data_IF_800843707731
#
_entry.id   IF_800843707731
#
_cell.length_a   1.000
_cell.length_b   1.000
_cell.length_c   1.000
_cell.angle_alpha   90.00
_cell.angle_beta   90.00
_cell.angle_gamma   90.00
#
_symmetry.space_group_name_H-M   'P 1'
#
loop_
_entity.id
_entity.type
_entity.pdbx_description
1 polymer ?
#
# COMPACT_ATOMS: atom_id res chain seq x y z
N UNK A 1 -13.22 -4.58 44.60
CA UNK A 1 -12.82 -3.57 43.10
C UNK A 1 -11.96 -4.16 42.19
N UNK A 2 -12.14 -4.17 40.76
CA UNK A 2 -11.40 -4.39 39.66
C UNK A 2 -11.03 -3.38 39.05
N UNK A 3 -9.95 -3.16 38.64
CA UNK A 3 -9.44 -2.07 37.70
C UNK A 3 -9.28 -3.41 36.45
N UNK A 4 -10.26 -2.18 35.42
CA UNK A 4 -10.60 -3.05 33.29
C UNK A 4 -9.56 -1.57 32.99
N UNK A 5 -9.11 -2.34 31.88
CA UNK A 5 -8.32 -1.72 30.96
C UNK A 5 -8.71 -2.04 29.61
N UNK A 6 -8.88 -1.49 28.43
CA UNK A 6 -8.29 -2.06 26.96
C UNK A 6 -7.28 -1.91 26.62
N UNK A 7 -6.79 -2.64 25.82
CA UNK A 7 -5.32 -2.02 24.98
C UNK A 7 -4.82 -3.09 23.83
N UNK A 8 -4.42 -2.94 22.90
CA UNK A 8 -3.62 -3.39 21.79
C UNK A 8 -2.74 -4.28 22.37
N UNK A 9 -3.16 -5.72 21.97
CA UNK A 9 -1.82 -6.38 21.90
C UNK A 9 -0.75 -6.13 21.07
N UNK A 10 0.64 -5.93 21.30
CA UNK A 10 1.32 -6.11 20.84
C UNK A 10 1.94 -7.44 20.15
N UNK A 11 2.18 -8.27 19.13
CA UNK A 11 3.30 -9.27 18.88
C UNK A 11 4.21 -8.86 18.97
N UNK A 12 5.24 -9.98 20.17
CA UNK A 12 6.79 -9.93 20.30
C UNK A 12 7.18 -11.24 19.61
N UNK A 13 8.19 -10.15 18.77
CA UNK A 13 8.95 -11.37 17.55
C UNK A 13 10.24 -11.92 18.89
N UNK A 14 10.05 -12.59 18.85
CA UNK A 14 11.64 -13.08 19.04
C UNK A 14 12.77 -13.42 18.40
N UNK A 15 13.22 -12.29 18.85
CA UNK A 15 15.06 -12.67 18.08
C UNK A 15 15.28 -13.63 18.04
N UNK A 16 15.94 -13.98 16.83
CA UNK A 16 16.59 -15.12 16.26
C UNK A 16 17.76 -15.79 17.82
N UNK A 17 17.49 -16.24 18.74
CA UNK A 17 19.10 -16.80 19.39
C UNK A 17 19.84 -18.12 18.38
N UNK A 18 21.39 -17.80 18.49
CA UNK A 18 21.52 -18.69 19.26
C UNK A 18 23.15 -17.99 20.05
N UNK A 19 23.59 -18.51 20.91
CA UNK A 19 24.91 -18.23 21.61
C UNK A 19 25.47 -19.62 22.55
N UNK A 20 25.84 -20.67 21.58
CA UNK A 20 26.40 -21.98 22.14
C UNK A 20 27.21 -21.52 23.38
N UNK A 21 26.72 -22.49 24.40
CA UNK A 21 27.78 -22.30 25.65
C UNK A 21 28.97 -23.57 25.21
N UNK A 22 30.32 -22.92 25.64
CA UNK A 22 31.12 -23.88 26.17
C UNK A 22 31.74 -23.77 27.41
N UNK A 23 31.34 -25.04 27.81
CA UNK A 23 31.76 -25.19 29.84
C UNK A 23 33.13 -25.12 29.48
N UNK A 24 33.92 -25.22 31.01
CA UNK A 24 34.22 -26.38 31.88
C UNK A 24 34.38 -25.17 32.93
N UNK A 25 34.23 -26.03 34.11
CA UNK A 25 34.96 -25.95 35.54
C UNK A 25 34.17 -25.39 36.38
N UNK A 26 34.38 -25.64 38.04
CA UNK A 26 32.90 -25.71 39.39
C UNK A 26 33.73 -24.56 40.14
N UNK A 27 32.94 -24.55 41.24
CA UNK A 27 32.03 -23.52 41.93
C UNK A 27 32.01 -22.30 42.97
N UNK A 28 31.50 -21.81 43.42
CA UNK A 28 30.78 -21.45 44.55
C UNK A 28 28.98 -21.86 44.89
N UNK A 29 28.57 -21.59 45.94
CA UNK A 29 26.99 -21.68 45.90
C UNK A 29 26.97 -20.21 47.20
N UNK A 30 25.38 -20.13 47.28
CA UNK A 30 24.43 -19.84 46.49
C UNK A 30 24.21 -18.29 46.74
N UNK A 31 24.25 -17.14 45.56
CA UNK A 31 23.31 -16.09 45.68
C UNK A 31 21.71 -16.21 44.75
N UNK A 32 20.75 -16.10 45.23
CA UNK A 32 20.07 -16.26 44.39
C UNK A 32 19.68 -15.02 42.93
N UNK A 33 19.63 -15.55 41.74
CA UNK A 33 20.32 -15.16 40.39
C UNK A 33 19.02 -13.90 40.94
N UNK A 34 19.25 -12.25 39.97
CA UNK A 34 18.40 -11.48 39.70
C UNK A 34 17.31 -12.12 38.11
N UNK A 35 16.45 -12.47 38.41
CA UNK A 35 15.92 -12.64 37.46
C UNK A 35 16.01 -11.66 36.29
N UNK A 36 17.00 -12.36 35.16
CA UNK A 36 16.75 -11.47 33.70
C UNK A 36 15.47 -11.86 33.26
N UNK A 37 14.54 -10.94 33.30
CA UNK A 37 13.14 -10.67 32.24
C UNK A 37 14.11 -10.52 30.80
N UNK A 38 14.12 -10.73 29.86
CA UNK A 38 14.41 -10.66 28.66
C UNK A 38 13.21 -9.77 27.95
N UNK A 39 13.76 -8.27 28.53
CA UNK A 39 12.86 -7.15 28.24
C UNK A 39 12.27 -6.94 26.55
N UNK A 40 11.17 -7.39 26.75
CA UNK A 40 10.33 -7.28 24.82
C UNK A 40 10.11 -5.63 25.57
N UNK A 41 11.23 -4.74 24.78
CA UNK A 41 10.93 -3.52 24.53
C UNK A 41 9.67 -3.30 23.23
N UNK A 42 8.20 -2.78 23.78
CA UNK A 42 7.86 -2.32 22.27
C UNK A 42 8.42 -1.21 21.71
N UNK A 43 8.78 -2.09 20.17
CA UNK A 43 8.47 -0.74 19.16
C UNK A 43 7.73 0.23 19.08
N UNK A 44 7.87 1.50 19.61
CA UNK A 44 6.88 2.29 20.53
C UNK A 44 5.90 3.47 19.66
N UNK A 45 5.39 2.34 19.37
CA UNK A 45 3.64 3.44 18.87
C UNK A 45 2.62 3.33 20.27
N UNK A 46 3.40 4.33 20.60
CA UNK A 46 2.97 4.90 21.97
C UNK A 46 1.12 5.87 21.26
N UNK A 47 0.12 4.69 21.14
CA UNK A 47 -1.39 5.39 21.14
C UNK A 47 -1.64 5.60 22.38
N UNK A 48 -2.41 6.51 22.36
CA UNK A 48 -3.14 7.20 23.96
C UNK A 48 -3.64 5.90 24.97
N UNK A 49 -2.71 6.14 26.14
CA UNK A 49 -3.54 5.53 27.40
C UNK A 49 -5.42 5.15 27.14
N UNK A 50 -5.62 4.19 26.53
CA UNK A 50 -6.87 3.83 27.32
C UNK A 50 -7.13 4.12 28.18
N UNK A 51 -9.12 4.59 28.89
CA UNK A 51 -9.28 4.83 30.00
C UNK A 51 -9.39 3.44 31.20
N UNK A 52 -8.71 3.80 31.88
CA UNK A 52 -8.78 2.66 33.39
C UNK A 52 -10.13 2.93 34.12
N UNK A 53 -11.13 1.71 34.19
CA UNK A 53 -12.25 2.14 35.20
C UNK A 53 -12.06 1.20 36.31
N UNK A 54 -12.34 1.89 37.61
CA UNK A 54 -12.47 0.79 38.94
C UNK A 54 -14.08 0.68 38.89
N UNK A 55 -14.13 -0.91 38.45
CA UNK A 55 -15.53 -2.00 39.04
C UNK A 55 -15.52 -2.37 39.97
N UNK A 56 -17.03 -2.82 40.67
CA UNK A 56 -17.22 -3.47 41.54
C UNK A 56 -17.09 -5.00 40.66
N UNK A 57 -16.89 -6.03 41.68
CA UNK A 57 -16.88 -7.53 40.88
C UNK A 57 -18.14 -7.72 41.31
N UNK A 58 -18.55 -9.02 39.70
CA UNK A 58 -19.36 -9.67 39.30
C UNK A 58 -20.38 -8.27 38.69
N UNK A 59 -20.27 -7.10 37.94
CA UNK A 59 -20.86 -6.32 37.64
C UNK A 59 -20.69 -6.16 36.38
N UNK A 60 -21.43 -6.08 35.33
CA UNK A 60 -21.79 -5.33 33.73
C UNK A 60 -20.38 -4.69 33.59
N UNK A 61 -20.22 -4.17 32.59
CA UNK A 61 -19.56 -3.01 32.41
C UNK A 61 -19.08 -2.58 30.68
N UNK A 62 -19.46 -1.62 30.16
CA UNK A 62 -19.89 -1.02 28.99
C UNK A 62 -18.13 -0.36 28.73
N UNK A 63 -17.32 -1.12 27.85
CA UNK A 63 -16.57 0.06 27.83
C UNK A 63 -16.24 0.25 26.35
N UNK A 64 -16.15 1.77 26.04
CA UNK A 64 -15.89 1.97 24.54
C UNK A 64 -14.65 1.94 23.97
N UNK A 65 -15.09 1.95 22.21
CA UNK A 65 -13.43 1.13 21.48
C UNK A 65 -14.08 2.13 20.25
N UNK A 66 -12.70 2.79 19.27
CA UNK A 66 -13.18 3.25 18.25
C UNK A 66 -12.93 2.17 17.31
N UNK A 67 -12.25 0.73 17.07
CA UNK A 67 -12.27 0.40 15.92
C UNK A 67 -12.97 -1.43 16.52
N UNK A 68 -13.59 -1.91 16.25
CA UNK A 68 -13.65 -3.50 15.86
C UNK A 68 -11.95 -3.97 15.58
N UNK A 69 -11.23 -4.39 16.89
CA UNK A 69 -9.95 -4.86 15.76
C UNK A 69 -10.10 -6.18 16.18
N UNK A 70 -8.49 -7.11 15.73
CA UNK A 70 -8.42 -8.54 16.30
C UNK A 70 -7.05 -8.15 17.43
N UNK A 71 -6.95 -7.48 17.89
CA UNK A 71 -5.89 -7.73 18.87
C UNK A 71 -6.54 -6.91 20.15
N UNK A 72 -7.47 -5.95 19.86
CA UNK A 72 -8.04 -5.08 21.37
C UNK A 72 -8.25 -6.31 22.11
N UNK A 73 -7.76 -6.41 23.38
CA UNK A 73 -7.83 -6.98 24.52
C UNK A 73 -8.22 -6.37 26.02
N UNK A 74 -8.51 -7.14 26.91
CA UNK A 74 -8.94 -6.37 28.14
C UNK A 74 -8.31 -7.06 29.04
N UNK A 75 -8.04 -6.31 30.04
CA UNK A 75 -6.90 -6.61 31.25
C UNK A 75 -7.68 -6.20 32.47
N UNK A 76 -7.68 -6.97 33.26
CA UNK A 76 -8.40 -6.82 34.63
C UNK A 76 -6.82 -7.20 35.19
N UNK A 77 -7.28 -6.55 36.80
CA UNK A 77 -6.19 -6.53 38.01
C UNK A 77 -7.12 -6.31 39.42
N UNK A 78 -6.79 -6.50 40.40
CA UNK A 78 -7.34 -5.66 42.00
C UNK A 78 -6.52 -4.44 41.73
N UNK A 79 -6.70 -3.38 42.64
CA UNK A 79 -6.32 -2.47 42.98
C UNK A 79 -5.05 -2.42 43.96
N UNK A 80 -4.45 -3.23 43.86
CA UNK A 80 -3.08 -3.50 44.91
C UNK A 80 -1.90 -3.48 44.17
N UNK A 81 -0.89 -3.47 45.28
CA UNK A 81 0.57 -3.79 44.59
C UNK A 81 0.93 -4.84 43.86
N UNK A 82 1.56 -5.31 42.91
CA UNK A 82 2.01 -6.88 41.97
C UNK A 82 0.77 -7.53 42.08
N UNK A 83 -0.61 -7.32 42.11
CA UNK A 83 -1.91 -7.68 41.35
C UNK A 83 -1.76 -8.39 40.22
N UNK A 84 -1.87 -10.29 40.03
CA UNK A 84 -2.00 -10.53 38.87
C UNK A 84 -3.10 -9.81 37.94
N UNK A 85 -2.78 -9.68 36.90
CA UNK A 85 -2.79 -9.24 35.50
C UNK A 85 -3.73 -10.19 35.04
N UNK A 86 -5.08 -10.51 34.80
CA UNK A 86 -5.56 -11.40 33.92
C UNK A 86 -6.04 -10.31 32.25
N UNK A 87 -5.75 -10.89 31.54
CA UNK A 87 -5.53 -10.59 29.71
C UNK A 87 -6.28 -11.27 29.46
N UNK A 88 -7.62 -10.86 28.36
CA UNK A 88 -8.33 -11.67 27.04
C UNK A 88 -8.24 -11.05 26.10
N UNK A 89 -8.54 -11.54 24.81
CA UNK A 89 -9.06 -10.72 23.89
C UNK A 89 -10.23 -11.38 22.88
N UNK A 90 -10.81 -10.60 23.51
CA UNK A 90 -12.42 -10.84 23.10
C UNK A 90 -12.39 -11.31 21.24
N UNK A 91 -11.99 -10.52 20.69
CA UNK A 91 -11.97 -10.29 19.20
C UNK A 91 -11.28 -11.12 18.67
N UNK A 92 -9.93 -11.40 18.82
CA UNK A 92 -9.45 -12.47 18.43
C UNK A 92 -10.21 -13.58 17.20
N UNK A 93 -10.29 -14.41 17.49
CA UNK A 93 -11.28 -15.20 16.62
C UNK A 93 -12.39 -14.85 16.27
N UNK A 94 -12.89 -13.60 16.38
CA UNK A 94 -14.00 -12.86 15.59
C UNK A 94 -13.70 -12.96 14.44
N UNK A 95 -14.82 -13.18 13.31
CA UNK A 95 -14.19 -12.72 12.04
C UNK A 95 -14.94 -11.18 11.74
N UNK A 96 -15.83 -10.60 12.17
CA UNK A 96 -16.33 -9.18 12.06
C UNK A 96 -15.03 -8.25 12.35
N UNK A 97 -13.96 -8.63 13.23
CA UNK A 97 -12.73 -7.58 13.55
C UNK A 97 -11.70 -8.11 12.34
N UNK A 98 -12.42 -8.51 11.24
CA UNK A 98 -11.34 -9.13 10.09
C UNK A 98 -11.82 -7.86 8.89
N UNK A 99 -12.90 -7.60 9.37
CA UNK A 99 -14.04 -6.64 8.47
C UNK A 99 -13.53 -5.23 7.79
N UNK A 100 -14.60 -4.17 7.53
CA UNK A 100 -13.83 -2.79 6.97
C UNK A 100 -13.38 -2.34 8.37
N UNK A 101 -14.43 -2.31 9.61
CA UNK A 101 -13.44 -1.49 10.99
C UNK A 101 -11.68 -1.46 10.84
N UNK A 102 -11.42 -2.97 10.44
CA UNK A 102 -9.27 -3.56 10.33
C UNK A 102 -9.11 -2.25 9.83
N UNK A 103 -9.80 -1.98 8.17
CA UNK A 103 -8.94 -1.04 7.64
C UNK A 103 -9.12 0.32 8.08
N UNK A 104 -10.62 0.87 8.62
CA UNK A 104 -10.43 1.77 8.84
C UNK A 104 -9.98 2.24 9.72
N UNK A 105 -8.90 1.07 10.60
CA UNK A 105 -7.81 1.66 11.92
C UNK A 105 -6.62 1.32 11.38
N UNK A 106 -6.47 1.36 9.65
CA UNK A 106 -5.05 1.37 9.19
C UNK A 106 -5.01 2.78 8.80
N UNK A 107 -3.45 3.51 8.91
CA UNK A 107 -3.28 4.53 8.14
C UNK A 107 -2.42 4.33 6.89
N UNK A 108 -2.54 5.20 5.98
CA UNK A 108 -1.75 4.57 4.85
C UNK A 108 -1.08 5.74 4.40
N UNK A 109 0.62 5.57 4.20
CA UNK A 109 1.03 6.67 4.00
C UNK A 109 1.92 6.90 2.86
N UNK A 110 1.39 7.49 1.83
CA UNK A 110 1.81 7.62 0.31
C UNK A 110 3.22 8.14 0.16
N UNK A 111 4.37 7.13 -0.28
CA UNK A 111 5.96 7.72 -0.62
C UNK A 111 5.60 7.83 -2.02
N UNK A 112 4.47 7.19 -2.98
CA UNK A 112 5.03 7.62 -4.06
C UNK A 112 4.97 8.68 -5.18
N UNK A 113 5.95 8.71 -5.50
CA UNK A 113 6.75 9.96 -5.89
C UNK A 113 6.93 9.66 -7.53
N UNK A 114 5.83 10.56 -8.36
CA UNK A 114 5.96 10.69 -10.07
C UNK A 114 7.11 10.85 -10.11
N UNK A 115 8.48 11.49 -9.47
CA UNK A 115 9.89 11.23 -10.43
C UNK A 115 10.54 10.05 -10.12
N UNK A 116 9.92 9.03 -9.59
CA UNK A 116 10.52 7.24 -9.61
C UNK A 116 9.49 7.11 -10.09
N UNK A 117 10.35 5.47 -10.77
CA UNK A 117 9.48 4.60 -11.46
C UNK A 117 9.20 3.02 -10.61
N UNK A 118 8.76 4.08 -8.82
CA UNK A 118 8.21 3.28 -7.76
C UNK A 118 6.68 3.78 -6.86
N UNK A 119 5.99 2.59 -7.15
CA UNK A 119 4.87 2.43 -6.20
C UNK A 119 5.12 2.34 -4.96
N UNK A 120 5.25 3.29 -3.47
CA UNK A 120 5.64 3.09 -2.10
C UNK A 120 4.67 3.58 -1.37
N UNK A 121 4.34 2.43 -0.13
CA UNK A 121 3.11 2.89 0.64
C UNK A 121 3.53 2.36 2.00
N UNK A 122 3.62 2.90 3.12
CA UNK A 122 3.99 2.40 4.48
C UNK A 122 2.43 2.56 4.86
N UNK A 123 2.40 0.46 5.82
CA UNK A 123 1.16 1.16 6.46
C UNK A 123 1.46 1.54 7.95
N UNK A 124 0.65 2.34 8.92
CA UNK A 124 0.55 1.81 10.67
C UNK A 124 -0.62 1.60 10.82
N UNK A 125 -0.97 0.26 11.14
CA UNK A 125 -1.90 -0.28 11.62
C UNK A 125 -2.18 -0.48 13.14
N UNK A 126 -3.12 -0.61 14.03
CA UNK A 126 -3.24 -0.42 15.44
C UNK A 126 -3.23 -2.24 15.98
N UNK A 127 -3.35 -3.28 14.77
CA UNK A 127 -2.68 -4.19 15.17
C UNK A 127 -1.70 -4.36 14.11
N UNK A 128 -0.70 -5.75 14.67
CA UNK A 128 0.06 -6.43 13.74
C UNK A 128 -0.13 -7.04 12.05
N UNK A 129 -0.57 -6.24 11.11
CA UNK A 129 -0.86 -6.56 9.99
C UNK A 129 -0.09 -7.23 9.15
N UNK A 130 0.33 -7.96 8.19
CA UNK A 130 0.85 -8.26 7.14
C UNK A 130 -0.13 -8.71 6.26
N UNK A 131 -0.42 -7.57 5.21
CA UNK A 131 -1.62 -7.72 4.07
C UNK A 131 -0.39 -7.88 3.15
N UNK A 132 -1.14 -8.28 2.04
CA UNK A 132 -0.67 -8.49 0.71
C UNK A 132 -1.33 -7.70 0.18
N UNK A 133 -0.01 -6.88 -0.34
CA UNK A 133 -0.82 -6.08 -1.84
C UNK A 133 -0.03 -6.30 -2.95
N UNK A 134 -0.98 -6.00 -4.16
CA UNK A 134 -1.20 -5.94 -5.42
C UNK A 134 -1.69 -4.53 -5.81
N UNK A 135 -1.35 -4.51 -7.61
CA UNK A 135 -2.23 -3.56 -8.19
C UNK A 135 -3.77 -3.69 -8.89
N UNK A 136 -3.97 -2.67 -8.47
CA UNK A 136 -5.40 -2.32 -9.20
C UNK A 136 -5.67 -1.40 -10.26
N UNK A 137 -6.83 -1.44 -11.45
CA UNK A 137 -6.77 -0.05 -12.08
C UNK A 137 -8.28 -0.07 -11.70
N UNK A 138 -8.50 1.22 -11.04
CA UNK A 138 -9.67 1.92 -10.76
C UNK A 138 -10.40 3.05 -12.20
N UNK A 139 -11.40 2.39 -12.02
CA UNK A 139 -12.28 2.78 -13.46
C UNK A 139 -12.69 4.15 -13.87
N UNK A 140 -12.60 4.58 -12.48
CA UNK A 140 -12.89 6.29 -12.29
C UNK A 140 -12.04 6.81 -11.33
N UNK A 141 -12.01 8.11 -11.00
CA UNK A 141 -12.00 8.85 -9.60
C UNK A 141 -12.60 8.57 -8.40
N UNK A 142 -13.89 8.35 -8.53
CA UNK A 142 -15.16 8.24 -7.72
C UNK A 142 -14.34 7.23 -6.79
N UNK A 143 -14.89 7.58 -5.62
CA UNK A 143 -14.29 6.62 -4.00
C UNK A 143 -15.07 5.37 -4.39
N UNK A 144 -16.41 4.71 -5.12
CA UNK A 144 -16.91 3.80 -4.97
C UNK A 144 -16.44 3.08 -6.19
N UNK A 145 -15.93 3.91 -7.35
CA UNK A 145 -15.74 3.10 -8.75
C UNK A 145 -14.73 1.70 -8.62
N UNK A 146 -15.25 0.79 -9.13
CA UNK A 146 -14.42 -0.63 -9.35
C UNK A 146 -12.85 -0.88 -9.30
N UNK A 147 -12.55 -1.42 -8.82
CA UNK A 147 -10.96 -1.48 -9.38
C UNK A 147 -10.54 -2.92 -9.66
N UNK A 148 -10.32 -2.71 -11.15
CA UNK A 148 -9.86 -4.33 -11.42
C UNK A 148 -8.46 -4.61 -12.07
N UNK A 149 -8.17 -5.86 -11.60
CA UNK A 149 -6.79 -6.27 -10.62
C UNK A 149 -5.59 -6.53 -12.04
N UNK A 150 -4.85 -6.02 -11.38
CA UNK A 150 -3.61 -6.41 -12.34
C UNK A 150 -2.30 -7.27 -12.12
N UNK A 151 -2.69 -8.30 -13.36
CA UNK A 151 -1.74 -9.80 -12.56
C UNK A 151 -0.45 -9.14 -12.59
N UNK A 152 0.57 -10.27 -11.65
CA UNK A 152 1.51 -10.21 -11.69
C UNK A 152 2.33 -8.67 -11.38
N UNK A 153 1.62 -8.25 -10.05
CA UNK A 153 1.83 -6.65 -9.50
C UNK A 153 2.00 -7.10 -7.58
N UNK A 154 2.21 -8.08 -7.40
CA UNK A 154 2.65 -8.17 -5.74
C UNK A 154 3.96 -7.34 -5.48
N UNK A 155 3.45 -6.67 -4.69
CA UNK A 155 4.69 -5.75 -4.12
C UNK A 155 5.35 -6.45 -2.89
N UNK A 156 6.68 -6.02 -2.75
CA UNK A 156 7.55 -6.54 -1.48
C UNK A 156 7.00 -5.79 -0.26
N UNK A 157 7.14 -6.37 0.70
CA UNK A 157 6.62 -6.25 2.33
C UNK A 157 7.84 -6.27 3.22
N UNK A 158 8.68 -5.40 3.50
CA UNK A 158 9.33 -4.98 4.49
C UNK A 158 9.30 -3.88 5.39
N UNK A 159 8.75 -4.20 7.11
CA UNK A 159 8.65 -3.67 8.07
C UNK A 159 7.27 -2.57 7.33
N UNK A 160 6.36 -3.46 7.25
CA UNK A 160 5.26 -2.91 6.89
C UNK A 160 5.19 -1.49 5.49
N UNK A 161 6.53 -1.49 5.05
CA UNK A 161 6.84 -1.15 4.05
C UNK A 161 6.11 -1.63 2.56
N UNK A 162 5.53 -1.12 2.03
CA UNK A 162 4.82 -1.63 0.41
C UNK A 162 5.52 -1.15 -1.08
N UNK A 163 6.63 -1.64 -1.64
CA UNK A 163 7.10 -1.77 -2.55
C UNK A 163 6.82 -1.96 -3.85
N UNK A 164 6.90 -1.30 -4.87
CA UNK A 164 6.86 -2.07 -6.57
C UNK A 164 7.46 -1.39 -7.34
N UNK A 165 8.61 -1.89 -7.94
CA UNK A 165 9.38 -0.82 -8.74
C UNK A 165 8.61 -1.03 -10.55
N UNK A 166 9.23 -0.16 -11.60
CA UNK A 166 8.85 -0.59 -12.97
C UNK A 166 7.47 -0.18 -12.83
N UNK A 167 7.05 1.17 -12.14
CA UNK A 167 5.49 1.40 -12.44
C UNK A 167 5.29 2.84 -12.66
N UNK A 168 4.61 3.28 -13.43
CA UNK A 168 4.17 4.56 -13.87
C UNK A 168 3.26 5.24 -12.85
N UNK A 169 3.70 5.73 -11.78
CA UNK A 169 2.59 6.27 -10.76
C UNK A 169 1.37 7.52 -11.28
N UNK A 170 0.34 6.80 -11.30
CA UNK A 170 -0.97 7.19 -11.57
C UNK A 170 -2.35 7.13 -10.56
N UNK A 171 -2.54 8.65 -10.40
CA UNK A 171 -4.09 8.58 -9.87
C UNK A 171 -5.30 7.04 -10.10
N UNK A 172 -5.18 6.37 -10.79
CA UNK A 172 -6.35 5.37 -10.92
C UNK A 172 -5.52 4.42 -10.83
N UNK A 173 -3.92 4.13 -10.93
CA UNK A 173 -3.25 3.11 -10.35
C UNK A 173 -2.83 2.93 -8.79
N UNK A 174 -3.95 2.10 -8.18
CA UNK A 174 -4.38 1.76 -6.76
C UNK A 174 -3.12 0.40 -6.39
N UNK A 175 -3.45 0.43 -4.81
CA UNK A 175 -2.63 -0.72 -4.34
C UNK A 175 -3.89 -0.96 -3.97
N UNK A 176 -4.61 -2.41 -3.60
CA UNK A 176 -5.02 -3.64 -3.31
C UNK A 176 -4.59 -3.86 -2.14
N UNK A 177 -5.08 -3.84 -1.00
CA UNK A 177 -4.22 -4.37 0.30
C UNK A 177 -5.28 -5.60 0.94
N UNK A 178 -4.85 -6.53 1.16
CA UNK A 178 -5.81 -8.06 1.03
C UNK A 178 -4.98 -8.74 2.58
N UNK A 179 -6.11 -9.29 3.32
CA UNK A 179 -5.89 -9.66 4.55
C UNK A 179 -6.86 -10.51 5.35
N UNK A 180 -6.46 -11.79 4.68
CA UNK A 180 -7.58 -13.00 5.06
C UNK A 180 -8.95 -13.00 3.84
N UNK A 181 -10.01 -12.41 4.37
CA UNK A 181 -11.22 -12.43 3.59
C UNK A 181 -11.81 -10.93 2.79
N UNK A 182 -10.79 -9.86 3.69
CA UNK A 182 -11.35 -8.84 3.36
C UNK A 182 -9.85 -8.06 2.60
N UNK A 183 -10.41 -7.09 1.85
CA UNK A 183 -9.60 -5.77 1.11
C UNK A 183 -9.59 -4.65 1.17
N UNK A 184 -8.70 -3.95 1.23
CA UNK A 184 -8.81 -2.12 0.87
C UNK A 184 -8.27 -1.56 -0.18
N UNK A 185 -8.61 -0.93 -1.00
CA UNK A 185 -7.92 -0.31 -2.01
C UNK A 185 -7.59 1.12 -1.82
N UNK A 186 -6.36 1.61 -1.79
CA UNK A 186 -5.65 2.60 -1.47
C UNK A 186 -5.01 3.23 -2.87
N UNK A 187 -5.35 4.03 -3.22
CA UNK A 187 -4.90 5.24 -4.46
C UNK A 187 -3.76 6.18 -4.04
N UNK A 188 -2.83 6.33 -4.84
CA UNK A 188 -1.95 7.72 -4.41
C UNK A 188 -2.40 9.34 -4.47
N UNK A 189 -2.56 9.60 -3.74
CA UNK A 189 -2.95 10.84 -2.89
C UNK A 189 -2.59 12.20 -4.07
N UNK A 190 -1.64 11.99 -4.33
CA UNK A 190 -0.87 12.81 -5.45
C UNK A 190 -1.78 12.47 -7.28
N UNK A 191 -2.16 14.18 -7.64
CA UNK A 191 -3.04 13.82 -8.30
C UNK A 191 -1.74 13.66 -9.74
N UNK A 192 -0.49 14.40 -9.45
CA UNK A 192 0.08 14.70 -10.56
C UNK A 192 0.97 13.54 -11.47
N UNK A 193 0.60 13.37 -12.60
CA UNK A 193 1.29 12.21 -13.50
C UNK A 193 2.82 12.93 -13.72
N UNK A 194 3.81 11.91 -13.97
CA UNK A 194 5.09 12.39 -14.37
C UNK A 194 5.35 13.24 -16.06
N UNK A 195 4.35 12.70 -17.04
CA UNK A 195 4.27 13.10 -18.08
C UNK A 195 2.55 13.49 -18.58
N UNK A 196 3.05 13.88 -19.33
CA UNK A 196 1.40 14.54 -20.06
C UNK A 196 1.74 14.44 -21.93
N UNK A 197 0.94 13.87 -22.90
CA UNK A 197 0.64 13.86 -24.15
C UNK A 197 -0.17 14.98 -24.58
N UNK A 198 -0.08 15.60 -25.28
CA UNK A 198 -1.06 15.95 -26.43
C UNK A 198 -0.84 15.64 -28.12
N UNK A 199 -2.14 15.72 -28.91
CA UNK A 199 -2.42 15.14 -30.01
C UNK A 199 -2.66 16.72 -30.95
N UNK A 200 -1.62 16.41 -32.08
CA UNK A 200 -1.72 17.57 -32.88
C UNK A 200 -1.56 17.26 -34.36
N UNK A 201 -2.15 17.66 -35.54
CA UNK A 201 -1.78 17.35 -36.80
C UNK A 201 -1.20 18.35 -37.28
N UNK A 202 0.32 18.38 -37.97
CA UNK A 202 1.20 18.88 -38.60
C UNK A 202 1.36 18.45 -40.41
N UNK A 203 0.60 19.17 -41.19
CA UNK A 203 0.61 18.35 -42.58
C UNK A 203 -0.34 17.28 -42.71
N UNK A 204 0.69 15.83 -43.51
CA UNK A 204 0.24 14.83 -43.34
C UNK A 204 0.72 13.62 -42.20
N UNK A 205 0.76 14.39 -41.18
CA UNK A 205 1.59 13.40 -39.67
C UNK A 205 0.40 14.10 -38.75
N UNK A 206 0.56 12.90 -37.61
CA UNK A 206 -0.33 13.12 -36.67
C UNK A 206 1.42 13.20 -35.67
N UNK A 207 1.44 14.52 -35.02
CA UNK A 207 2.40 14.80 -33.78
C UNK A 207 2.14 14.80 -32.35
N UNK A 208 2.43 13.30 -31.98
CA UNK A 208 2.24 13.81 -30.63
C UNK A 208 3.43 14.07 -29.47
N UNK A 209 2.95 15.32 -28.83
CA UNK A 209 3.59 15.84 -27.88
C UNK A 209 3.77 15.71 -26.86
N UNK A 210 5.06 15.21 -26.26
CA UNK A 210 5.20 14.35 -24.78
C UNK A 210 5.35 15.11 -23.65
N UNK A 211 5.11 15.64 -22.51
CA UNK A 211 5.79 16.66 -21.57
C UNK A 211 6.48 15.31 -20.64
N UNK A 212 7.78 15.27 -19.93
CA UNK A 212 7.79 14.65 -18.96
C UNK A 212 9.00 15.67 -18.14
N UNK A 213 8.88 14.88 -16.94
CA UNK A 213 9.15 15.48 -15.86
C UNK A 213 10.12 14.87 -15.42
N UNK A 214 10.28 13.65 -15.89
CA UNK A 214 11.13 12.62 -16.02
C UNK A 214 12.05 11.90 -16.58
N UNK A 215 12.97 11.15 -16.89
CA UNK A 215 13.08 10.76 -17.79
C UNK A 215 12.83 9.20 -17.90
N UNK A 216 12.31 9.02 -19.67
CA UNK A 216 11.61 7.88 -19.81
C UNK A 216 11.57 7.74 -21.23
N UNK A 217 10.88 6.45 -21.91
CA UNK A 217 10.43 6.12 -22.91
C UNK A 217 9.62 5.90 -23.34
N UNK A 218 8.71 6.28 -24.30
CA UNK A 218 7.15 6.18 -24.92
C UNK A 218 6.49 5.57 -25.70
N UNK A 219 6.17 5.04 -26.28
CA UNK A 219 5.86 4.50 -27.36
C UNK A 219 4.18 4.55 -27.23
N UNK A 220 3.80 4.45 -28.72
CA UNK A 220 2.59 5.20 -29.57
C UNK A 220 2.32 4.12 -30.46
N UNK A 221 1.22 3.58 -30.36
CA UNK A 221 0.60 2.66 -31.49
C UNK A 221 -1.00 2.90 -31.76
N UNK A 222 -1.18 2.51 -32.89
CA UNK A 222 -2.72 2.67 -33.42
C UNK A 222 -3.62 1.30 -32.40
N UNK A 223 -5.16 1.84 -32.04
CA UNK A 223 -5.74 1.58 -31.25
C UNK A 223 -6.44 0.62 -32.48
N UNK A 224 -6.46 -0.93 -32.14
CA UNK A 224 -7.23 -1.75 -32.71
C UNK A 224 -8.21 -2.50 -31.38
N UNK A 225 -9.77 -1.92 -32.15
CA UNK A 225 -10.60 -2.63 -31.19
C UNK A 225 -10.55 -3.61 -31.12
N UNK A 226 -10.34 -4.66 -30.02
CA UNK A 226 -10.47 -5.87 -30.41
C UNK A 226 -11.32 -6.35 -28.26
N UNK A 227 -13.15 -6.77 -28.61
CA UNK A 227 -13.48 -7.32 -27.76
C UNK A 227 -13.98 -6.26 -26.87
N UNK A 228 -14.40 -5.05 -27.48
CA UNK A 228 -14.16 -3.60 -26.83
C UNK A 228 -13.42 -2.85 -25.82
N UNK A 229 -11.60 -3.68 -26.15
CA UNK A 229 -10.93 -2.99 -25.23
C UNK A 229 -10.03 -2.90 -27.03
N UNK A 230 -9.37 -1.50 -26.31
CA UNK A 230 -8.33 -0.98 -27.39
C UNK A 230 -7.18 -1.81 -26.93
N UNK A 231 -6.58 -2.78 -28.00
CA UNK A 231 -5.07 -3.21 -27.73
C UNK A 231 -4.21 -2.29 -29.40
N UNK A 232 -2.54 -2.34 -28.56
CA UNK A 232 -2.03 -1.34 -29.60
C UNK A 232 -1.80 -2.44 -30.88
N UNK A 233 -1.98 -1.80 -31.70
CA UNK A 233 -1.11 -2.53 -33.18
C UNK A 233 0.08 -1.88 -33.40
N UNK A 234 0.42 -2.66 -34.85
CA UNK A 234 1.83 -2.80 -34.94
C UNK A 234 2.03 -1.71 -36.07
N UNK A 235 2.90 -1.28 -36.33
CA UNK A 235 3.90 -0.95 -36.23
C UNK A 235 4.07 -0.35 -34.81
N UNK A 236 5.03 -0.39 -33.66
CA UNK A 236 5.08 0.59 -32.35
C UNK A 236 6.15 1.55 -32.87
N UNK A 237 5.68 2.80 -32.55
CA UNK A 237 6.34 4.03 -32.36
C UNK A 237 6.92 4.73 -31.05
N UNK A 238 8.18 4.53 -30.93
CA UNK A 238 8.81 4.72 -29.87
C UNK A 238 10.04 6.01 -29.78
N UNK A 239 9.96 7.02 -28.48
CA UNK A 239 10.96 8.09 -28.75
C UNK A 239 11.21 8.06 -27.03
N UNK A 240 12.76 8.12 -27.18
CA UNK A 240 13.50 7.79 -25.39
C UNK A 240 14.07 9.51 -25.28
N UNK A 241 14.05 9.58 -24.02
CA UNK A 241 14.76 11.07 -23.59
C UNK A 241 16.08 10.59 -23.85
N UNK A 242 17.40 11.24 -24.29
CA UNK A 242 18.58 11.00 -24.10
C UNK A 242 19.16 11.24 -22.53
N UNK A 243 20.17 10.31 -22.51
CA UNK A 243 20.79 10.08 -21.11
C UNK A 243 21.09 11.54 -21.02
N UNK A 244 20.80 12.11 -19.43
CA UNK A 244 21.57 13.83 -19.32
C UNK A 244 21.09 14.61 -20.44
N UNK A 245 19.74 14.84 -20.85
CA UNK A 245 18.65 15.61 -21.06
C UNK A 245 18.14 16.04 -20.00
N UNK A 246 18.06 17.79 -19.58
CA UNK A 246 16.53 17.70 -18.60
C UNK A 246 15.47 17.43 -19.13
N UNK A 247 14.32 17.09 -18.16
CA UNK A 247 13.51 16.75 -18.38
C UNK A 247 12.63 17.49 -19.12
N UNK A 248 11.96 17.29 -20.46
CA UNK A 248 11.74 18.11 -21.45
C UNK A 248 10.49 17.49 -22.83
N UNK A 249 10.43 18.70 -23.86
CA UNK A 249 9.38 17.55 -24.78
C UNK A 249 10.13 17.21 -25.89
N UNK A 250 9.22 15.52 -25.85
CA UNK A 250 9.58 14.83 -26.65
C UNK A 250 8.58 15.14 -28.00
N UNK A 251 9.12 14.77 -29.12
CA UNK A 251 7.95 14.59 -29.94
C UNK A 251 8.08 13.09 -30.92
N UNK A 252 6.83 12.84 -30.78
CA UNK A 252 6.77 11.43 -31.74
C UNK A 252 5.84 11.89 -33.25
N UNK A 253 6.37 11.50 -34.36
CA UNK A 253 5.63 11.98 -35.73
C UNK A 253 5.23 10.51 -36.42
N UNK A 254 3.75 10.49 -36.36
CA UNK A 254 3.49 9.17 -36.69
C UNK A 254 2.93 9.72 -38.27
N UNK A 255 2.83 8.36 -38.72
CA UNK A 255 2.71 8.81 -40.41
C UNK A 255 1.45 8.46 -40.80
N UNK A 256 1.01 9.42 -42.15
CA UNK A 256 -0.56 9.56 -42.52
C UNK A 256 -1.58 8.34 -42.60
N UNK A 257 -0.79 7.49 -42.16
CA UNK A 257 -1.96 6.04 -42.22
C UNK A 257 -3.00 6.12 -41.03
N UNK A 258 -2.10 6.62 -39.94
CA UNK A 258 -2.90 6.69 -38.70
C UNK A 258 -3.86 8.03 -38.40
N UNK A 259 -3.55 9.04 -39.48
CA UNK A 259 -4.81 10.34 -39.24
C UNK A 259 -5.69 9.89 -39.10
N UNK A 260 -6.52 10.68 -38.77
CA UNK A 260 -8.12 10.09 -38.72
C UNK A 260 -8.52 8.82 -37.37
N UNK A 261 -7.41 8.31 -37.15
CA UNK A 261 -7.27 7.05 -36.14
C UNK A 261 -7.34 7.76 -34.48
N UNK A 262 -7.84 6.48 -33.95
CA UNK A 262 -7.32 6.70 -32.59
C UNK A 262 -6.06 6.01 -32.23
N UNK A 263 -4.99 6.24 -30.92
CA UNK A 263 -3.49 6.25 -31.33
C UNK A 263 -3.15 6.22 -29.52
N UNK A 264 -3.18 4.80 -28.74
CA UNK A 264 -2.47 4.39 -27.72
C UNK A 264 -1.43 4.98 -27.76
N UNK A 265 -0.93 5.91 -26.18
CA UNK A 265 0.06 6.12 -25.70
C UNK A 265 0.50 5.62 -24.22
N UNK A 266 2.02 5.55 -24.36
CA UNK A 266 2.15 4.69 -22.81
C UNK A 266 3.72 5.44 -22.56
N UNK A 267 3.77 5.11 -21.31
CA UNK A 267 5.71 5.02 -20.84
C UNK A 267 5.58 3.32 -21.20
N UNK A 268 6.88 3.22 -21.63
CA UNK A 268 7.71 1.92 -22.25
C UNK A 268 8.72 1.34 -21.38
N UNK A 269 9.26 2.27 -20.67
CA UNK A 269 10.33 2.02 -19.44
C UNK A 269 10.02 1.08 -18.62
N UNK A 270 9.20 1.61 -18.14
CA UNK A 270 8.34 0.50 -16.82
C UNK A 270 7.61 -0.41 -17.36
N UNK A 271 7.33 -1.32 -16.21
CA UNK A 271 6.07 -2.36 -16.57
C UNK A 271 4.68 -2.60 -16.35
N UNK A 272 4.41 -1.52 -15.69
CA UNK A 272 2.90 -1.17 -15.06
C UNK A 272 2.95 0.25 -15.70
N UNK A 273 2.10 0.37 -16.90
CA UNK A 273 1.68 1.74 -17.28
C UNK A 273 0.25 1.72 -17.75
N UNK A 274 -0.31 2.70 -17.47
CA UNK A 274 -1.38 3.27 -18.12
C UNK A 274 -1.51 3.55 -19.22
N UNK A 275 -2.30 3.00 -20.80
CA UNK A 275 -2.00 3.30 -22.21
C UNK A 275 -3.55 4.40 -21.83
N UNK A 276 -2.96 5.26 -22.61
CA UNK A 276 -4.08 6.78 -22.83
C UNK A 276 -4.20 6.65 -24.40
N UNK A 277 -5.54 6.68 -24.51
CA UNK A 277 -6.38 6.57 -25.43
C UNK A 277 -6.33 8.25 -26.44
N UNK A 278 -5.69 8.70 -27.29
CA UNK A 278 -5.87 9.90 -28.10
C UNK A 278 -6.48 9.45 -29.20
N UNK A 279 -7.34 10.60 -29.56
CA UNK A 279 -8.37 10.49 -30.79
C UNK A 279 -8.15 11.58 -31.33
N UNK A 280 -7.98 12.26 -32.27
CA UNK A 280 -7.37 13.84 -32.57
C UNK A 280 -8.83 14.38 -33.47
N UNK A 281 -10.27 13.86 -33.36
CA UNK A 281 -11.28 14.34 -34.08
C UNK A 281 -12.37 14.08 -32.40
N UNK A 282 -12.83 14.79 -31.29
CA UNK A 282 -13.37 14.81 -29.99
C UNK A 282 -14.72 13.91 -30.07
N UNK A 283 -14.54 12.62 -31.01
CA UNK A 283 -15.30 11.43 -30.57
C UNK A 283 -14.95 11.07 -29.05
N UNK A 284 -15.86 11.33 -28.63
CA UNK A 284 -15.49 10.29 -26.64
C UNK A 284 -16.00 8.80 -27.27
N UNK A 285 -14.67 8.22 -26.68
CA UNK A 285 -14.67 7.20 -26.66
C UNK A 285 -15.44 6.85 -25.25
N UNK A 286 -16.86 6.25 -25.96
CA UNK A 286 -17.85 5.90 -24.94
C UNK A 286 -18.04 3.93 -24.49
#
# INVERSE_FOLDING_TARGET
MVRLCHQLALECEELPRPFHRQGIAPPPPPHPPPSRAGGCAPRQLMLPLYPQVLVPGGRRVSLPYEFLVPCLCIEASYPHHDSPRSKRCPFRDQPAAYGPELWSSVRFHDYSASGKDQMAMVLSASCPLRARATLCWKEAVAEAAPCHDVPNSTASEEEQAYTLDKVDVHPQLCFRFSYGNSSHVECPHRPETAWNVSVSTRGLQLHLRLTSSVPAAFSAALCQRRGGQCEPEAPLYTVTQPEGSAPGELALLLPVQVLGSCVLVWRSDVRFARKQLLCPDGERGS
#
